data_IF_570584562280
#
_entry.id   IF_570584562280
#
_cell.length_a   1.000
_cell.length_b   1.000
_cell.length_c   1.000
_cell.angle_alpha   90.00
_cell.angle_beta   90.00
_cell.angle_gamma   90.00
#
_symmetry.space_group_name_H-M   'P 1'
#
loop_
_entity.id
_entity.type
_entity.pdbx_description
1 polymer ?
#
# COMPACT_ATOMS: atom_id res chain seq x y z
N UNK A 1 -1.80 -6.14 19.13
CA UNK A 1 -2.99 -5.88 18.02
C UNK A 1 -3.11 -5.89 16.51
N UNK A 2 -2.94 -6.62 16.08
CA UNK A 2 -2.39 -6.86 14.68
C UNK A 2 -2.87 -6.66 13.26
N UNK A 3 -1.85 -5.83 12.80
CA UNK A 3 -2.96 -5.03 11.36
C UNK A 3 -2.25 -5.11 10.48
N UNK A 4 -2.66 -6.15 9.22
CA UNK A 4 -2.36 -6.15 7.99
C UNK A 4 -2.92 -5.41 7.01
N UNK A 5 -1.93 -4.28 6.53
CA UNK A 5 -1.90 -3.20 5.54
C UNK A 5 -1.58 -3.73 4.05
N UNK A 6 -2.53 -3.70 3.24
CA UNK A 6 -1.25 -3.95 1.78
C UNK A 6 -1.31 -1.77 1.23
N UNK A 7 0.10 -1.83 0.83
CA UNK A 7 -0.03 -1.04 0.19
C UNK A 7 0.42 -1.21 -1.46
N UNK A 8 -0.98 -0.57 -2.08
CA UNK A 8 -1.46 -0.17 -3.18
C UNK A 8 -1.42 0.94 -4.16
N UNK A 9 -1.69 0.76 -5.26
CA UNK A 9 -1.67 1.23 -6.71
C UNK A 9 -2.39 1.21 -8.00
N UNK A 10 -2.84 2.04 -8.69
CA UNK A 10 -3.14 1.56 -10.04
C UNK A 10 -2.07 1.91 -10.84
N UNK A 11 -0.49 2.52 -10.44
CA UNK A 11 0.01 3.20 -11.08
C UNK A 11 1.56 2.57 -10.78
N UNK A 12 2.34 2.01 -11.71
CA UNK A 12 3.42 1.36 -11.88
C UNK A 12 5.03 2.69 -11.53
N UNK A 13 5.84 2.75 -10.56
CA UNK A 13 7.00 3.64 -10.40
C UNK A 13 6.57 4.64 -9.52
N UNK A 14 4.77 4.75 -8.94
CA UNK A 14 4.75 5.44 -7.92
C UNK A 14 5.49 5.78 -6.62
N UNK A 15 6.21 4.37 -6.30
CA UNK A 15 7.08 4.49 -5.29
C UNK A 15 6.91 3.73 -3.62
N UNK A 16 5.33 2.59 -4.25
CA UNK A 16 5.20 1.76 -3.30
C UNK A 16 5.75 1.00 -2.17
N UNK A 17 6.95 0.53 -2.96
CA UNK A 17 7.69 -0.47 -2.12
C UNK A 17 8.99 0.63 -1.08
N UNK A 18 9.09 2.06 -1.61
CA UNK A 18 9.52 2.84 -1.25
C UNK A 18 9.00 2.99 0.67
N UNK A 19 7.48 3.35 -0.01
CA UNK A 19 6.95 3.87 1.46
C UNK A 19 6.80 2.76 1.67
N UNK A 20 6.62 1.20 1.78
CA UNK A 20 6.17 0.16 2.12
C UNK A 20 7.45 -0.04 3.25
N UNK A 21 8.98 -0.30 2.84
CA UNK A 21 9.96 -0.51 3.45
C UNK A 21 10.27 0.96 4.65
N UNK A 22 10.41 1.91 3.95
CA UNK A 22 10.36 2.90 5.01
C UNK A 22 9.24 3.14 6.46
N UNK A 23 8.14 2.71 6.23
CA UNK A 23 7.10 2.88 6.80
C UNK A 23 7.38 2.25 7.79
N UNK A 24 7.34 0.99 7.74
CA UNK A 24 7.89 -0.45 8.16
C UNK A 24 9.12 0.16 9.42
N UNK A 25 9.99 0.89 9.12
CA UNK A 25 11.26 0.95 9.54
C UNK A 25 11.07 1.65 10.86
N UNK A 26 10.16 2.69 10.55
CA UNK A 26 9.62 3.90 11.06
C UNK A 26 8.64 3.28 12.44
N UNK A 27 7.87 2.37 12.11
CA UNK A 27 7.03 1.31 12.77
C UNK A 27 7.70 1.31 13.55
N UNK A 28 8.68 0.06 13.14
CA UNK A 28 9.69 -0.39 14.07
C UNK A 28 10.69 0.48 15.24
N UNK A 29 10.96 1.44 14.84
CA UNK A 29 11.31 2.84 15.20
C UNK A 29 10.47 3.41 16.62
N UNK A 30 9.20 2.93 16.55
CA UNK A 30 8.08 3.47 17.72
C UNK A 30 8.07 1.89 18.02
N UNK A 31 8.76 1.14 18.35
CA UNK A 31 8.61 -0.27 18.86
C UNK A 31 7.36 -1.27 18.86
N UNK A 32 7.07 -1.21 17.64
CA UNK A 32 6.16 -2.09 17.54
C UNK A 32 7.00 -3.46 16.30
N UNK A 33 6.22 -4.66 16.30
CA UNK A 33 7.01 -5.87 15.53
C UNK A 33 6.38 -5.59 14.32
N UNK A 34 7.57 -4.94 13.33
CA UNK A 34 7.06 -4.99 12.33
C UNK A 34 7.58 -6.61 11.35
N UNK A 35 6.63 -6.89 10.13
CA UNK A 35 7.05 -7.55 9.16
C UNK A 35 7.00 -7.21 7.56
N UNK A 36 7.78 -6.52 6.90
CA UNK A 36 7.27 -6.71 5.32
C UNK A 36 7.10 -7.56 4.49
N UNK A 37 6.12 -7.97 3.66
CA UNK A 37 5.86 -8.74 2.49
C UNK A 37 6.20 -8.64 1.23
N UNK A 38 6.55 -9.04 0.49
CA UNK A 38 6.74 -8.41 -0.93
C UNK A 38 5.53 -9.44 -2.16
N UNK A 39 4.55 -8.72 -2.04
CA UNK A 39 3.68 -9.64 -2.72
C UNK A 39 3.79 -9.38 -4.45
N UNK A 40 4.98 -8.96 -4.26
CA UNK A 40 5.28 -8.30 -6.04
C UNK A 40 5.70 -10.14 -6.39
N UNK A 41 4.97 -11.14 -6.86
CA UNK A 41 5.83 -12.37 -7.30
C UNK A 41 6.19 -13.00 -8.64
N UNK A 42 5.81 -11.72 -8.90
CA UNK A 42 6.93 -11.48 -10.37
C UNK A 42 7.75 -11.37 -10.59
N UNK A 43 8.62 -10.06 -9.89
CA UNK A 43 9.41 -8.95 -10.12
C UNK A 43 10.02 -8.98 -8.47
N UNK A 44 10.22 -9.74 -7.53
CA UNK A 44 10.49 -9.00 -5.99
C UNK A 44 11.26 -7.85 -6.31
N UNK A 45 10.81 -6.64 -5.96
CA UNK A 45 10.85 -5.40 -5.56
C UNK A 45 12.29 -5.60 -4.40
N UNK A 46 11.81 -5.77 -3.57
CA UNK A 46 12.50 -5.69 -2.06
C UNK A 46 14.04 -6.21 -2.12
N UNK A 47 14.03 -7.59 -2.32
CA UNK A 47 15.53 -7.62 -2.71
C UNK A 47 16.59 -7.21 -3.41
N UNK A 48 15.94 -6.74 -4.24
CA UNK A 48 16.13 -6.14 -5.06
C UNK A 48 17.19 -4.31 -4.71
N UNK A 49 15.39 -3.92 -4.44
CA UNK A 49 16.03 -2.48 -3.81
C UNK A 49 17.18 -2.21 -2.68
N UNK A 50 17.18 -3.29 -1.72
CA UNK A 50 17.51 -3.50 -0.51
C UNK A 50 19.52 -4.32 -1.21
N UNK A 51 19.82 -4.84 -2.00
CA UNK A 51 20.66 -5.54 -2.27
C UNK A 51 20.73 -7.39 -1.52
N UNK A 52 19.63 -7.90 -1.20
CA UNK A 52 19.33 -8.81 0.01
C UNK A 52 19.50 -10.45 -1.36
N UNK A 53 19.88 -10.99 -0.80
CA UNK A 53 20.52 -12.33 -1.27
C UNK A 53 19.61 -13.76 -0.13
N UNK A 54 18.74 -13.99 -0.45
CA UNK A 54 17.89 -14.57 0.54
C UNK A 54 18.02 -15.98 0.05
N UNK A 55 18.52 -16.94 0.97
CA UNK A 55 19.36 -18.19 0.58
C UNK A 55 18.20 -19.31 0.32
N UNK A 56 16.95 -18.64 0.63
CA UNK A 56 15.48 -19.64 0.32
C UNK A 56 14.54 -18.57 -0.51
N UNK A 57 13.97 -19.16 -1.09
CA UNK A 57 12.68 -18.42 -1.78
C UNK A 57 11.18 -19.06 -1.56
N UNK A 58 10.06 -18.44 -2.12
CA UNK A 58 8.87 -19.12 -1.78
C UNK A 58 8.83 -20.72 -2.64
N UNK A 59 9.51 -20.79 -3.87
CA UNK A 59 9.29 -22.28 -4.69
C UNK A 59 10.24 -23.09 -3.85
N UNK A 60 11.02 -22.83 -2.75
CA UNK A 60 12.36 -23.30 -1.85
C UNK A 60 10.95 -24.56 -0.69
N UNK A 61 10.31 -23.40 -0.49
CA UNK A 61 9.07 -23.73 0.30
C UNK A 61 8.37 -24.45 -0.09
N UNK A 62 7.95 -24.42 -1.77
CA UNK A 62 6.56 -25.59 -1.75
C UNK A 62 7.68 -26.90 -2.32
N UNK A 63 8.16 -26.52 -2.72
CA UNK A 63 9.36 -27.85 -3.82
C UNK A 63 9.99 -28.94 -2.49
N UNK A 64 10.50 -28.19 -1.44
CA UNK A 64 11.18 -28.97 -0.35
C UNK A 64 10.98 -29.18 0.81
N UNK A 65 9.69 -28.89 1.29
CA UNK A 65 8.63 -28.50 2.16
C UNK A 65 9.35 -27.55 3.17
N UNK A 66 10.18 -26.52 3.09
CA UNK A 66 10.52 -25.79 3.70
C UNK A 66 9.56 -24.64 4.36
N UNK A 67 9.82 -25.07 6.15
CA UNK A 67 8.65 -23.88 6.82
C UNK A 67 8.82 -22.31 6.34
N UNK A 68 7.81 -21.83 6.14
CA UNK A 68 7.84 -20.51 5.39
C UNK A 68 8.32 -19.30 6.48
N UNK A 69 8.35 -19.90 7.91
CA UNK A 69 9.58 -19.01 8.89
C UNK A 69 11.09 -19.07 8.30
N UNK A 70 11.32 -20.19 7.46
CA UNK A 70 12.94 -20.59 7.55
C UNK A 70 13.05 -19.09 5.95
N UNK A 71 12.29 -18.85 5.39
CA UNK A 71 12.11 -17.66 4.38
C UNK A 71 12.58 -16.16 5.13
N UNK A 72 12.17 -16.17 6.04
CA UNK A 72 12.10 -14.66 6.52
C UNK A 72 13.65 -14.35 6.90
N UNK A 73 13.66 -13.04 6.41
CA UNK A 73 15.04 -12.73 6.93
C UNK A 73 14.47 -11.52 8.07
N UNK A 74 15.12 -12.27 9.37
CA UNK A 74 15.06 -11.69 10.45
C UNK A 74 16.05 -9.93 10.56
N UNK A 75 15.31 -9.03 11.52
CA UNK A 75 16.08 -7.87 11.93
C UNK A 75 16.68 -7.33 11.12
N UNK A 76 16.69 -7.16 9.67
CA UNK A 76 16.56 -6.04 8.88
C UNK A 76 16.19 -4.93 9.33
N UNK A 77 17.71 -3.95 10.33
CA UNK A 77 17.44 -2.81 11.14
C UNK A 77 16.11 -2.64 11.77
N UNK A 78 15.60 -4.09 12.13
CA UNK A 78 14.69 -4.11 13.56
C UNK A 78 13.26 -4.29 13.10
N UNK A 79 13.63 -4.30 11.39
CA UNK A 79 11.80 -5.45 10.69
C UNK A 79 12.34 -6.72 10.29
N UNK A 80 11.40 -7.23 10.48
CA UNK A 80 11.41 -8.72 9.47
C UNK A 80 10.92 -8.16 7.92
N UNK A 81 11.63 -9.46 7.06
CA UNK A 81 11.27 -9.75 5.99
C UNK A 81 10.98 -10.72 5.01
N UNK A 82 9.66 -11.13 4.70
CA UNK A 82 8.89 -12.27 3.88
C UNK A 82 9.48 -11.43 2.69
N UNK A 83 10.43 -12.54 2.09
CA UNK A 83 10.72 -12.14 0.36
C UNK A 83 9.83 -12.46 -0.35
N UNK A 84 9.86 -11.95 -1.27
CA UNK A 84 8.49 -12.38 -2.63
C UNK A 84 9.24 -13.37 -3.27
N UNK A 85 8.87 -14.44 -3.99
CA UNK A 85 9.91 -15.48 -4.79
C UNK A 85 9.20 -15.07 -6.37
N UNK A 86 9.96 -14.88 -7.20
CA UNK A 86 10.41 -14.90 -8.70
C UNK A 86 9.93 -16.07 -9.16
N UNK A 87 9.00 -15.80 -10.28
CA UNK A 87 8.92 -16.69 -11.25
C UNK A 87 7.68 -17.93 -11.05
N UNK A 88 6.77 -17.34 -9.93
CA UNK A 88 5.44 -18.32 -9.68
C UNK A 88 4.53 -18.21 -10.46
N UNK A 89 4.91 -17.23 -11.66
CA UNK A 89 4.41 -17.29 -13.24
C UNK A 89 3.96 -18.58 -14.16
N UNK A 90 4.77 -19.64 -14.02
CA UNK A 90 4.89 -20.92 -14.13
C UNK A 90 4.44 -21.66 -13.28
N UNK A 91 4.32 -21.55 -11.97
CA UNK A 91 3.89 -22.39 -11.00
C UNK A 91 2.41 -22.27 -10.02
N UNK A 92 1.94 -20.91 -10.40
CA UNK A 92 0.65 -20.88 -10.20
C UNK A 92 -0.47 -20.99 -11.26
N UNK A 93 0.07 -21.91 -12.21
CA UNK A 93 -1.16 -22.39 -13.42
C UNK A 93 -1.63 -23.38 -13.14
N UNK A 94 -0.48 -24.62 -11.92
CA UNK A 94 -1.66 -25.52 -11.78
C UNK A 94 -2.27 -25.57 -10.75
N UNK A 95 -3.37 -25.70 -9.93
CA UNK A 95 -4.08 -26.29 -8.96
C UNK A 95 -3.62 -26.82 -7.66
N UNK A 96 -2.68 -27.60 -8.15
CA UNK A 96 -1.85 -28.25 -6.96
C UNK A 96 -0.82 -28.05 -6.75
N UNK A 97 -0.38 -27.07 -6.84
CA UNK A 97 0.96 -25.97 -6.39
C UNK A 97 0.39 -24.99 -5.64
N UNK A 98 -1.25 -24.27 -6.17
CA UNK A 98 -1.92 -23.51 -5.61
C UNK A 98 -2.20 -24.20 -3.94
N UNK A 99 -2.78 -25.39 -4.20
CA UNK A 99 -2.70 -26.28 -2.56
C UNK A 99 -1.64 -26.13 -1.65
N UNK A 100 -0.38 -26.68 -2.66
CA UNK A 100 0.42 -26.72 -1.31
C UNK A 100 1.29 -25.44 -1.14
N UNK A 101 1.08 -24.07 -1.70
CA UNK A 101 1.45 -22.85 -1.04
C UNK A 101 0.42 -22.87 -0.14
N UNK A 102 -1.11 -22.96 -0.06
CA UNK A 102 -1.62 -22.61 0.73
C UNK A 102 -2.06 -23.78 1.93
N UNK A 103 -1.42 -24.83 1.82
CA UNK A 103 -1.46 -25.50 3.04
C UNK A 103 -0.22 -25.04 3.80
N UNK A 104 1.19 -24.93 2.86
CA UNK A 104 2.39 -24.58 3.76
C UNK A 104 2.17 -22.93 4.43
N UNK A 105 1.02 -22.15 3.59
CA UNK A 105 0.36 -21.01 4.49
C UNK A 105 -0.34 -21.36 5.53
N UNK A 106 -1.36 -22.08 5.45
CA UNK A 106 -1.97 -22.68 6.11
C UNK A 106 -1.25 -23.16 7.64
N UNK A 107 -0.16 -24.02 7.67
CA UNK A 107 0.22 -25.07 8.71
C UNK A 107 1.41 -24.05 9.06
N UNK A 108 1.90 -22.93 8.21
CA UNK A 108 2.39 -22.10 9.37
C UNK A 108 1.67 -20.91 9.88
N UNK A 109 0.31 -20.82 9.93
CA UNK A 109 -0.33 -19.53 10.24
C UNK A 109 -1.09 -20.32 11.19
N UNK A 110 -0.57 -21.84 11.37
CA UNK A 110 -1.09 -22.34 12.44
C UNK A 110 -0.08 -22.48 13.46
N UNK A 111 1.12 -21.92 13.56
CA UNK A 111 2.11 -21.70 14.27
C UNK A 111 2.12 -20.27 14.84
N UNK A 112 2.17 -20.16 16.57
CA UNK A 112 2.15 -18.93 16.22
C UNK A 112 3.00 -17.61 16.33
N UNK A 113 3.90 -17.83 15.80
CA UNK A 113 5.17 -17.21 14.80
C UNK A 113 4.58 -16.06 14.10
N UNK A 114 3.48 -16.09 13.05
CA UNK A 114 2.65 -14.80 12.89
C UNK A 114 1.77 -14.30 13.73
N UNK A 115 1.69 -14.64 15.25
CA UNK A 115 1.01 -13.59 15.52
C UNK A 115 1.81 -12.34 16.30
N UNK A 116 2.82 -12.68 16.51
CA UNK A 116 3.99 -12.04 17.08
C UNK A 116 4.13 -10.29 16.88
N UNK A 117 3.40 -10.61 14.80
CA UNK A 117 3.80 -8.68 14.13
C UNK A 117 2.06 -8.10 14.67
N UNK A 118 2.73 -6.91 15.08
CA UNK A 118 1.79 -5.54 15.36
C UNK A 118 1.15 -4.91 13.98
N UNK A 119 2.43 -5.21 13.10
CA UNK A 119 2.12 -4.85 11.26
C UNK A 119 3.29 -5.64 10.51
N UNK A 120 2.00 -6.03 9.73
CA UNK A 120 2.26 -7.06 8.77
C UNK A 120 1.95 -5.46 7.62
N UNK A 121 2.87 -5.26 7.04
CA UNK A 121 3.24 -4.35 5.47
C UNK A 121 3.09 -5.09 4.35
N UNK A 122 2.18 -5.21 3.45
CA UNK A 122 2.23 -5.83 2.17
C UNK A 122 2.01 -4.88 1.26
N UNK A 123 3.62 -5.44 0.44
CA UNK A 123 3.71 -4.29 -0.53
C UNK A 123 3.00 -5.04 -2.12
N UNK A 124 2.48 -4.73 -2.44
CA UNK A 124 1.46 -4.86 -3.52
C UNK A 124 1.97 -4.78 -4.46
N UNK A 125 1.63 -5.69 -5.93
CA UNK A 125 2.40 -5.28 -7.50
C UNK A 125 1.03 -4.01 -7.63
N UNK A 126 2.05 -3.42 -8.74
CA UNK A 126 0.73 -2.03 -9.36
C UNK A 126 -0.59 -2.39 -10.05
N UNK A 127 -1.81 -2.60 -10.45
CA UNK A 127 -3.09 -2.40 -11.04
C UNK A 127 -3.90 -3.08 -10.28
N UNK A 128 -4.86 -4.14 -11.00
CA UNK A 128 -6.21 -5.01 -10.69
C UNK A 128 -5.90 -6.19 -10.61
N UNK A 129 -4.54 -6.99 -11.32
CA UNK A 129 -4.57 -8.49 -11.46
C UNK A 129 -5.38 -9.07 -10.10
N UNK A 130 -5.83 -10.31 -10.43
CA UNK A 130 -6.55 -11.10 -9.24
C UNK A 130 -5.74 -11.18 -7.92
N UNK A 131 -4.44 -11.05 -8.22
CA UNK A 131 -3.54 -11.30 -7.14
C UNK A 131 -3.62 -9.76 -6.23
N UNK A 132 -3.33 -9.05 -7.47
CA UNK A 132 -3.15 -7.45 -6.12
C UNK A 132 -5.13 -7.59 -5.50
N UNK A 133 -5.84 -7.81 -6.21
CA UNK A 133 -7.50 -7.61 -5.99
C UNK A 133 -7.53 -8.29 -4.44
N UNK A 134 -6.93 -9.76 -4.62
CA UNK A 134 -6.99 -10.52 -3.57
C UNK A 134 -6.13 -9.94 -2.00
N UNK A 135 -5.14 -9.50 -2.17
CA UNK A 135 -3.85 -9.05 -1.43
C UNK A 135 -4.68 -8.01 -0.66
N UNK A 136 -5.34 -7.04 -1.22
CA UNK A 136 -6.47 -6.28 -0.74
C UNK A 136 -7.79 -6.51 -0.06
N UNK A 137 -7.97 -7.47 -0.70
CA UNK A 137 -9.64 -8.16 0.05
C UNK A 137 -9.57 -8.54 1.31
N UNK A 138 -8.52 -9.45 1.43
CA UNK A 138 -7.62 -10.40 2.14
C UNK A 138 -7.22 -9.28 3.84
N UNK A 139 -6.93 -8.14 2.81
CA UNK A 139 -6.48 -6.58 4.20
C UNK A 139 -7.66 -6.20 5.43
N UNK A 140 -6.85 -6.10 6.27
CA UNK A 140 -8.18 -5.05 7.35
C UNK A 140 -7.68 -3.82 6.64
N UNK A 141 -6.65 -3.53 6.47
CA UNK A 141 -6.43 -1.71 5.59
C UNK A 141 -5.95 -2.12 4.26
N UNK A 142 -5.79 -1.08 4.19
CA UNK A 142 -5.23 -1.00 2.41
C UNK A 142 -4.55 0.56 2.46
N UNK A 143 -3.39 1.03 1.96
CA UNK A 143 -3.22 1.97 1.65
C UNK A 143 -3.38 2.44 0.35
N UNK A 144 -3.80 3.27 -0.16
CA UNK A 144 -3.51 3.57 -1.90
C UNK A 144 -2.79 4.55 -2.40
N UNK A 145 -1.46 4.97 -2.91
CA UNK A 145 -0.54 5.36 -3.07
C UNK A 145 -0.91 6.01 -4.61
N UNK A 146 -1.27 7.60 -4.30
CA UNK A 146 -1.43 8.39 -5.25
C UNK A 146 -0.51 9.99 -6.05
N UNK A 147 -0.36 9.63 -6.78
CA UNK A 147 0.38 11.10 -7.66
C UNK A 147 -0.51 12.43 -7.94
N UNK A 148 -0.02 13.42 -7.93
CA UNK A 148 -1.08 14.79 -8.58
C UNK A 148 -0.58 14.12 -10.46
N UNK A 149 -0.65 13.47 -10.60
CA UNK A 149 -0.58 13.19 -11.70
C UNK A 149 -2.22 12.75 -12.32
N UNK A 150 -2.74 13.19 -13.77
CA UNK A 150 -4.54 12.61 -13.35
C UNK A 150 -4.25 10.93 -14.12
N UNK A 151 -3.36 10.24 -14.53
CA UNK A 151 -3.46 8.89 -14.93
C UNK A 151 -3.72 8.15 -13.44
N UNK A 152 -3.28 8.49 -12.51
CA UNK A 152 -2.61 7.87 -11.09
C UNK A 152 -4.07 8.30 -10.62
N UNK A 153 -4.24 8.91 -10.87
CA UNK A 153 -6.60 9.25 -10.08
C UNK A 153 -7.07 8.35 -11.01
N UNK A 154 -6.86 7.80 -12.00
CA UNK A 154 -7.67 7.06 -12.88
C UNK A 154 -7.53 5.80 -12.63
N UNK A 155 -6.26 5.13 -12.58
CA UNK A 155 -5.71 4.13 -12.44
C UNK A 155 -6.27 4.22 -10.80
N UNK A 156 -6.15 4.60 -9.51
CA UNK A 156 -6.52 4.46 -8.71
C UNK A 156 -7.99 4.43 -8.34
N UNK A 157 -8.63 5.03 -9.10
CA UNK A 157 -10.08 5.46 -8.84
C UNK A 157 -10.76 4.07 -9.35
N UNK A 158 -10.32 3.04 -10.36
CA UNK A 158 -10.32 2.01 -11.24
C UNK A 158 -10.22 1.11 -10.01
N UNK A 159 -8.83 0.94 -9.34
CA UNK A 159 -8.70 -0.28 -8.34
C UNK A 159 -9.65 -0.34 -7.13
N UNK A 160 -10.00 0.72 -6.94
CA UNK A 160 -11.26 1.55 -5.25
C UNK A 160 -12.39 0.46 -5.91
N UNK A 161 -13.02 0.70 -7.37
CA UNK A 161 -14.01 0.30 -7.78
C UNK A 161 -14.20 -1.08 -7.95
N UNK A 162 -13.09 -1.62 -8.55
CA UNK A 162 -12.79 -3.10 -8.63
C UNK A 162 -13.18 -3.77 -6.69
N UNK A 163 -12.30 -3.48 -5.94
CA UNK A 163 -12.34 -3.49 -4.51
C UNK A 163 -13.80 -3.15 -4.11
N UNK A 164 -14.82 -2.35 -4.63
CA UNK A 164 -15.88 -2.32 -4.05
C UNK A 164 -16.83 -2.71 -4.63
N UNK A 165 -16.62 -3.11 -5.55
CA UNK A 165 -17.74 -4.41 -6.38
C UNK A 165 -17.57 -5.58 -6.03
N UNK A 166 -16.38 -5.68 -5.24
CA UNK A 166 -15.83 -7.36 -4.59
C UNK A 166 -16.13 -7.40 -3.33
N UNK A 167 -16.95 -6.02 -2.85
CA UNK A 167 -17.10 -6.50 -1.32
C UNK A 167 -16.26 -5.98 0.02
N UNK A 168 -15.00 -5.00 -0.62
CA UNK A 168 -14.04 -5.07 0.43
C UNK A 168 -14.87 -3.71 1.49
N UNK A 169 -14.55 -4.47 2.34
CA UNK A 169 -14.89 -3.45 4.24
C UNK A 169 -13.88 -3.07 4.71
N UNK A 170 -12.74 -3.34 4.62
CA UNK A 170 -11.54 -2.54 5.55
C UNK A 170 -11.61 -1.27 5.55
N UNK A 171 -10.40 -0.85 6.14
CA UNK A 171 -10.10 0.79 5.92
C UNK A 171 -9.70 1.19 4.56
N UNK A 172 -9.81 2.31 4.10
CA UNK A 172 -8.90 2.91 3.16
C UNK A 172 -8.24 4.19 3.24
N UNK A 173 -7.15 4.32 3.39
CA UNK A 173 -5.72 5.45 3.46
C UNK A 173 -5.72 5.72 1.85
N UNK A 174 -4.96 6.86 2.35
CA UNK A 174 -4.93 7.80 0.83
C UNK A 174 -3.43 8.23 0.85
N UNK A 175 -2.28 8.00 0.37
CA UNK A 175 -1.11 9.01 0.64
C UNK A 175 -0.99 9.55 -1.17
N UNK A 176 -0.93 11.00 -0.73
CA UNK A 176 -0.51 11.72 -2.47
C UNK A 176 0.89 11.87 -2.23
N UNK A 177 1.66 10.99 -3.00
CA UNK A 177 3.48 11.10 -3.16
C UNK A 177 3.17 11.93 -4.08
N UNK A 178 4.61 12.62 -4.06
CA UNK A 178 5.59 12.90 -5.27
C UNK A 178 4.89 14.30 -5.84
N UNK A 179 4.61 15.02 -4.35
CA UNK A 179 4.11 16.38 -4.52
C UNK A 179 4.84 17.21 -4.61
N UNK A 180 4.84 18.59 -5.01
CA UNK A 180 5.91 19.49 -4.64
C UNK A 180 5.30 20.89 -3.93
N UNK A 181 4.01 20.70 -3.07
CA UNK A 181 3.93 21.68 -2.14
C UNK A 181 2.66 20.97 -1.26
N UNK A 182 2.17 21.22 -0.25
CA UNK A 182 1.02 20.54 0.48
C UNK A 182 -0.03 20.92 0.10
N UNK A 183 0.04 22.10 -0.54
CA UNK A 183 -1.51 22.86 -1.25
C UNK A 183 -2.10 21.94 -2.57
N UNK A 184 -0.97 21.37 -3.46
CA UNK A 184 -0.89 20.86 -3.97
C UNK A 184 -1.75 19.49 -3.90
N UNK A 185 -1.22 18.96 -2.40
CA UNK A 185 -1.49 17.25 -2.43
C UNK A 185 -3.10 17.51 -1.53
N UNK A 186 -3.38 18.29 -0.81
CA UNK A 186 -4.98 18.75 -0.17
C UNK A 186 -5.70 19.17 -1.04
N UNK A 187 -5.10 19.76 -2.54
CA UNK A 187 -6.31 19.36 -3.45
C UNK A 187 -6.34 18.34 -4.45
N UNK A 188 -5.57 17.17 -4.88
CA UNK A 188 -5.32 16.13 -5.24
C UNK A 188 -6.42 15.08 -4.42
N UNK A 189 -5.93 14.93 -3.38
CA UNK A 189 -6.65 14.47 -2.06
C UNK A 189 -8.27 14.90 -2.09
N UNK A 190 -8.57 15.55 -1.99
CA UNK A 190 -9.92 16.33 -1.72
C UNK A 190 -10.79 15.87 -3.36
N UNK A 191 -10.12 16.00 -4.42
CA UNK A 191 -10.55 15.74 -5.54
C UNK A 191 -10.79 14.54 -5.77
N UNK A 192 -10.19 13.57 -5.52
CA UNK A 192 -10.35 12.31 -5.54
C UNK A 192 -11.23 11.65 -4.56
N UNK A 193 -10.96 12.29 -3.57
CA UNK A 193 -11.97 11.80 -2.42
C UNK A 193 -13.33 12.01 -2.81
N UNK A 194 -13.92 13.17 -3.80
CA UNK A 194 -15.38 13.70 -4.38
C UNK A 194 -15.67 12.44 -5.01
N UNK A 195 -14.73 12.70 -5.96
CA UNK A 195 -14.95 11.06 -6.94
C UNK A 195 -15.34 10.00 -6.71
N UNK A 196 -14.93 9.57 -5.25
CA UNK A 196 -15.30 8.20 -4.53
C UNK A 196 -16.21 8.00 -4.51
N UNK A 197 -16.61 9.14 -2.91
CA UNK A 197 -17.61 9.50 -2.30
C UNK A 197 -18.89 9.33 -3.32
N UNK A 198 -18.48 10.41 -4.48
CA UNK A 198 -19.88 10.16 -5.50
C UNK A 198 -20.05 9.11 -6.09
N UNK A 199 -19.55 8.49 -6.69
CA UNK A 199 -19.71 7.42 -7.52
C UNK A 199 -19.50 5.56 -6.68
N UNK A 200 -18.92 5.24 -5.90
CA UNK A 200 -18.43 4.14 -4.96
C UNK A 200 -19.14 3.98 -3.56
N UNK A 201 -19.27 2.94 -2.86
CA UNK A 201 -20.11 2.79 -1.78
C UNK A 201 -18.68 2.53 -0.72
N UNK A 202 -17.84 3.22 -0.92
CA UNK A 202 -16.36 3.62 0.08
C UNK A 202 -16.18 5.06 0.40
N UNK A 203 -15.38 4.76 2.05
CA UNK A 203 -15.02 6.08 1.93
C UNK A 203 -13.49 6.33 1.84
N UNK A 204 -12.83 6.96 1.71
CA UNK A 204 -11.53 7.45 1.82
C UNK A 204 -11.02 7.98 2.90
N UNK A 205 -10.12 7.91 3.72
CA UNK A 205 -9.39 8.61 4.74
C UNK A 205 -7.88 8.89 4.63
N UNK A 206 -7.50 10.13 5.09
CA UNK A 206 -6.20 10.72 4.36
C UNK A 206 -5.20 10.63 5.11
N UNK A 207 -4.20 9.61 4.93
CA UNK A 207 -3.29 9.65 5.82
C UNK A 207 -2.04 10.47 5.89
N UNK A 208 -1.06 10.50 4.58
CA UNK A 208 -0.48 11.84 4.34
C UNK A 208 -0.22 12.11 3.08
N UNK A 209 1.05 13.21 2.77
CA UNK A 209 1.83 13.77 1.68
C UNK A 209 2.97 13.12 1.90
N UNK A 210 3.57 12.95 1.06
CA UNK A 210 5.16 12.68 0.33
C UNK A 210 6.12 13.59 -0.62
N UNK A 211 6.76 14.59 -0.19
CA UNK A 211 6.85 15.64 -1.20
C UNK A 211 8.19 14.57 -2.08
N UNK A 212 8.39 15.40 -3.58
CA UNK A 212 9.15 14.50 -4.16
C UNK A 212 10.50 15.39 -3.16
N UNK A 213 11.42 14.27 -3.28
CA UNK A 213 12.95 14.46 -2.65
C UNK A 213 13.90 13.58 -3.36
N UNK A 214 14.83 14.14 -3.83
CA UNK A 214 16.02 13.70 -4.59
C UNK A 214 16.78 12.48 -3.67
N UNK A 215 16.12 12.78 -2.64
CA UNK A 215 17.09 12.00 -1.57
C UNK A 215 16.55 10.66 -1.54
N UNK A 216 15.54 10.39 -2.05
CA UNK A 216 14.87 8.86 -2.44
C UNK A 216 15.15 8.27 -3.25
N UNK A 217 15.68 8.80 -4.53
CA UNK A 217 17.04 8.69 -5.63
C UNK A 217 18.11 8.05 -5.12
N UNK A 218 18.80 8.89 -4.75
CA UNK A 218 20.01 8.59 -4.00
C UNK A 218 20.16 7.73 -2.49
N UNK A 219 19.21 7.40 -2.07
CA UNK A 219 18.90 6.20 -1.15
C UNK A 219 18.91 4.85 -2.11
N UNK A 220 17.87 4.56 -3.04
CA UNK A 220 17.64 3.84 -4.02
C UNK A 220 19.03 3.02 -4.10
N UNK A 221 19.77 4.53 -5.22
CA UNK A 221 21.08 3.64 -5.73
C UNK A 221 22.04 3.46 -4.69
N UNK A 222 21.80 3.22 -3.22
CA UNK A 222 22.78 3.34 -2.32
C UNK A 222 22.14 1.92 -1.98
N UNK A 223 21.02 1.25 -2.59
CA UNK A 223 20.23 -0.48 -2.47
C UNK A 223 19.66 -0.05 -0.65
N UNK A 224 20.04 1.40 0.35
CA UNK A 224 19.05 1.80 1.56
C UNK A 224 17.83 2.60 1.48
N UNK A 225 17.14 1.99 3.07
CA UNK A 225 16.26 2.85 3.43
C UNK A 225 16.39 4.40 3.31
N UNK A 226 15.42 4.79 2.90
CA UNK A 226 16.02 6.63 2.94
C UNK A 226 15.63 7.04 4.17
N UNK A 227 14.68 6.52 5.32
CA UNK A 227 14.32 7.23 6.32
C UNK A 227 16.06 6.89 7.27
N UNK A 228 16.75 5.92 7.38
CA UNK A 228 17.47 5.84 7.73
C UNK A 228 18.89 6.47 7.50
N UNK A 229 19.46 6.87 5.81
CA UNK A 229 20.32 7.39 5.06
C UNK A 229 20.00 8.97 5.84
N UNK A 230 19.09 9.49 5.41
CA UNK A 230 18.21 10.96 5.28
C UNK A 230 17.50 11.88 6.29
N UNK A 231 17.24 11.01 7.60
CA UNK A 231 16.59 10.91 8.57
C UNK A 231 15.60 12.66 8.68
N UNK A 232 16.66 13.40 8.25
CA UNK A 232 16.09 14.94 8.14
C UNK A 232 15.35 15.62 6.84
N UNK A 233 15.54 14.41 5.76
CA UNK A 233 15.05 14.87 4.46
C UNK A 233 13.41 14.98 4.71
N UNK A 234 13.10 15.93 3.91
CA UNK A 234 11.25 16.24 3.68
C UNK A 234 10.31 15.16 3.47
N UNK A 235 10.70 14.04 2.60
CA UNK A 235 10.26 12.83 2.57
C UNK A 235 10.11 12.12 3.86
N UNK A 236 11.18 12.01 4.55
CA UNK A 236 11.16 11.04 5.59
C UNK A 236 10.43 11.91 7.29
N UNK A 237 10.09 13.38 7.40
CA UNK A 237 9.70 13.92 8.24
C UNK A 237 8.00 13.29 7.61
N UNK A 238 7.72 13.54 6.37
CA UNK A 238 6.51 13.45 5.91
C UNK A 238 5.73 11.44 6.16
N UNK A 239 6.76 10.79 6.19
CA UNK A 239 6.59 9.33 6.66
C UNK A 239 6.29 9.22 7.89
N UNK A 240 7.41 9.91 8.64
CA UNK A 240 7.20 10.02 10.38
C UNK A 240 5.70 10.13 10.76
N UNK A 241 5.02 10.94 10.28
CA UNK A 241 4.43 11.48 10.79
C UNK A 241 3.07 10.69 10.08
N UNK A 242 3.24 9.89 9.23
CA UNK A 242 2.30 8.58 8.56
C UNK A 242 2.02 7.39 9.19
N UNK A 243 3.49 7.10 10.02
CA UNK A 243 3.57 6.32 10.70
C UNK A 243 2.66 6.58 12.20
N UNK A 244 3.03 8.03 12.70
CA UNK A 244 2.42 8.26 13.69
C UNK A 244 1.24 7.79 13.36
N UNK A 245 0.72 8.82 12.37
CA UNK A 245 -0.27 8.67 12.37
C UNK A 245 -1.34 7.39 12.38
N UNK A 246 -0.86 6.40 11.92
CA UNK A 246 -1.16 5.05 11.66
C UNK A 246 -1.33 4.44 13.12
N UNK A 247 -0.31 4.80 13.72
CA UNK A 247 -0.46 4.46 15.22
C UNK A 247 -1.35 5.15 16.19
N UNK A 248 -1.80 6.20 16.19
CA UNK A 248 -2.22 7.12 16.83
C UNK A 248 -4.11 6.85 16.10
N UNK A 249 -4.32 6.55 14.76
CA UNK A 249 -5.63 5.97 14.69
C UNK A 249 -5.99 4.57 14.66
N UNK A 250 -5.68 3.94 16.38
CA UNK A 250 -5.58 2.52 16.40
C UNK A 250 -7.10 1.83 16.14
N UNK A 251 -7.44 1.42 15.18
CA UNK A 251 -8.71 1.01 14.33
C UNK A 251 -9.21 0.26 15.28
N UNK A 252 -10.02 0.67 16.89
CA UNK A 252 -10.77 0.11 17.82
C UNK A 252 -11.60 -0.84 17.24
N UNK A 253 -12.48 -0.57 15.87
CA UNK A 253 -12.84 -1.33 14.85
C UNK A 253 -12.79 -2.80 13.86
N UNK A 254 -11.29 -3.31 14.14
CA UNK A 254 -11.18 -4.34 13.73
C UNK A 254 -10.14 -5.03 14.02
N UNK A 255 -11.21 -5.61 15.69
CA UNK A 255 -11.21 -6.50 16.51
C UNK A 255 -10.80 -7.94 15.78
N UNK A 256 -9.84 -8.62 15.48
CA UNK A 256 -10.11 -10.27 14.72
C UNK A 256 -9.53 -10.19 13.75
N UNK A 257 -9.05 -9.04 13.04
CA UNK A 257 -8.16 -9.34 11.48
C UNK A 257 -7.06 -10.17 12.47
N UNK A 258 -6.58 -11.33 11.87
CA UNK A 258 -4.85 -12.15 12.01
C UNK A 258 -4.67 -12.56 10.89
N UNK A 259 -3.19 -12.27 11.07
CA UNK A 259 -2.40 -12.13 9.58
C UNK A 259 -2.74 -13.73 9.00
N UNK A 260 -3.07 -14.93 10.00
CA UNK A 260 -3.81 -16.43 9.51
C UNK A 260 -5.44 -16.07 8.28
N UNK A 261 -5.59 -14.96 8.92
CA UNK A 261 -6.93 -14.68 8.64
C UNK A 261 -6.90 -13.85 7.08
N UNK A 262 -5.94 -13.09 7.05
CA UNK A 262 -5.18 -12.68 6.09
C UNK A 262 -4.54 -13.95 4.87
N UNK A 263 -3.55 -14.48 5.18
CA UNK A 263 -3.11 -15.51 4.33
C UNK A 263 -4.67 -16.49 3.65
N UNK A 264 -5.31 -16.86 5.01
CA UNK A 264 -6.65 -17.70 4.07
C UNK A 264 -7.50 -17.25 3.34
N UNK A 265 -7.56 -15.73 3.64
CA UNK A 265 -8.69 -14.71 2.51
C UNK A 265 -8.20 -14.69 1.44
N UNK A 266 -6.38 -14.67 0.99
CA UNK A 266 -5.94 -14.61 -0.49
C UNK A 266 -5.83 -15.71 -0.99
N UNK A 267 -5.66 -16.53 -0.18
CA UNK A 267 -5.93 -18.35 -0.66
C UNK A 267 -6.97 -18.21 -1.20
N UNK A 268 -8.35 -18.11 -0.41
CA UNK A 268 -9.50 -18.39 -0.93
C UNK A 268 -9.86 -17.43 -2.10
N UNK A 269 -9.38 -16.24 -2.02
CA UNK A 269 -9.75 -15.21 -3.13
C UNK A 269 -8.86 -15.46 -4.73
N UNK A 270 -7.80 -15.51 -4.46
CA UNK A 270 -6.92 -16.12 -5.77
C UNK A 270 -7.53 -17.60 -6.06
N UNK A 271 -8.32 -18.08 -5.62
CA UNK A 271 -9.53 -19.64 -5.77
C UNK A 271 -10.48 -19.44 -6.41
N UNK A 272 -11.17 -17.92 -6.14
CA UNK A 272 -12.61 -17.43 -6.46
C UNK A 272 -12.39 -16.58 -7.70
N UNK A 273 -13.82 -16.56 -8.22
CA UNK A 273 -14.41 -15.90 -9.46
C UNK A 273 -14.12 -14.30 -8.99
N UNK A 274 -13.34 -13.34 -8.97
CA UNK A 274 -13.46 -11.97 -9.12
C UNK A 274 -13.88 -11.32 -10.47
N UNK A 275 -14.78 -10.04 -10.16
CA UNK A 275 -15.22 -9.31 -11.12
C UNK A 275 -13.46 -7.96 -11.15
N UNK A 276 -13.71 -8.61 -12.00
CA UNK A 276 -12.04 -7.44 -12.66
C UNK A 276 -12.08 -7.57 -14.22
N UNK A 277 -12.90 -6.39 -13.96
CA UNK A 277 -13.18 -5.54 -15.53
C UNK A 277 -11.55 -5.36 -15.82
N UNK A 278 -11.23 -6.02 -16.85
CA UNK A 278 -9.47 -5.80 -17.55
C UNK A 278 -9.89 -4.81 -18.47
N UNK A 279 -10.70 -4.46 -18.75
CA UNK A 279 -11.35 -3.49 -20.01
C UNK A 279 -11.81 -2.10 -19.11
N UNK A 280 -11.66 -1.18 -18.97
CA UNK A 280 -11.55 0.27 -19.05
C UNK A 280 -10.38 0.85 -19.61
N UNK A 281 -9.99 0.69 -20.92
CA UNK A 281 -9.55 1.80 -21.68
C UNK A 281 -10.83 2.71 -21.86
N UNK A 282 -10.57 3.84 -21.81
CA UNK A 282 -11.27 5.25 -22.72
C UNK A 282 -12.65 5.53 -21.61
N UNK A 283 -12.29 6.89 -21.33
CA UNK A 283 -13.93 7.68 -21.46
C UNK A 283 -14.43 7.45 -20.13
N UNK A 284 -13.72 7.81 -18.85
CA UNK A 284 -14.29 8.69 -17.92
C UNK A 284 -14.17 10.31 -18.21
N UNK A 285 -14.74 10.76 -19.29
CA UNK A 285 -14.77 12.30 -19.60
C UNK A 285 -15.16 12.95 -18.33
N UNK A 286 -13.96 13.78 -17.93
CA UNK A 286 -14.27 15.10 -17.09
C UNK A 286 -14.53 16.04 -17.70
N UNK A 287 -15.95 16.63 -17.64
CA UNK A 287 -16.34 17.52 -18.30
C UNK A 287 -15.30 18.72 -18.40
N UNK A 288 -14.70 19.06 -19.44
CA UNK A 288 -14.18 19.82 -19.53
C UNK A 288 -15.41 21.51 -19.63
N UNK A 289 -15.03 22.80 -18.62
CA UNK A 289 -15.95 23.16 -18.38
C UNK A 289 -15.41 24.37 -19.94
N UNK A 290 -16.16 24.40 -21.05
CA UNK A 290 -15.99 25.16 -21.87
C UNK A 290 -16.35 26.59 -20.94
N UNK A 291 -15.66 27.84 -20.91
CA UNK A 291 -15.53 29.25 -21.72
C UNK A 291 -14.04 30.06 -20.46
N UNK A 292 -13.81 30.92 -21.49
CA UNK A 292 -12.88 32.00 -21.00
C UNK A 292 -12.63 33.09 -22.29
N UNK A 293 -12.88 34.04 -21.92
CA UNK A 293 -12.97 34.79 -20.71
C UNK A 293 -13.94 36.05 -21.67
N UNK A 294 -13.97 37.36 -20.64
CA UNK A 294 -12.74 38.39 -20.06
C UNK A 294 -12.75 39.21 -18.93
N UNK A 295 -11.89 39.62 -18.13
CA UNK A 295 -11.39 40.27 -17.54
C UNK A 295 -12.42 41.46 -16.58
N UNK A 296 -12.40 41.22 -15.42
CA UNK A 296 -12.44 42.59 -14.98
C UNK A 296 -11.97 42.53 -13.49
N UNK A 297 -11.46 43.56 -12.67
CA UNK A 297 -10.62 43.69 -11.88
C UNK A 297 -11.13 43.99 -10.45
N UNK A 298 -10.24 43.78 -9.44
CA UNK A 298 -10.19 43.56 -7.64
C UNK A 298 -11.27 44.74 -6.96
N UNK A 299 -12.08 43.64 -6.44
CA UNK A 299 -11.49 44.65 -5.02
C UNK A 299 -12.39 43.86 -3.69
N UNK A 300 -11.61 44.28 -2.68
CA UNK A 300 -10.87 43.85 -1.48
C UNK A 300 -12.18 43.98 -0.17
N UNK A 301 -12.71 42.54 0.62
CA UNK A 301 -13.08 43.14 1.95
C UNK A 301 -12.68 41.87 2.58
N UNK A 302 -12.13 41.80 4.01
CA UNK A 302 -11.95 40.49 4.87
C UNK A 302 -13.16 40.65 5.68
N UNK A 303 -13.49 39.77 6.10
CA UNK A 303 -13.75 38.90 7.67
C UNK A 303 -13.42 37.31 8.04
N UNK A 304 -12.77 37.10 8.73
CA UNK A 304 -12.56 36.27 10.21
C UNK A 304 -13.94 34.85 10.57
N UNK A 305 -12.92 34.02 10.77
CA UNK A 305 -13.52 33.58 12.33
C UNK A 305 -14.30 32.00 11.70
N UNK A 306 -13.50 30.83 11.76
CA UNK A 306 -13.76 29.52 13.17
C UNK A 306 -13.10 28.38 12.35
N UNK A 307 -12.40 28.23 13.62
CA UNK A 307 -11.54 26.90 13.55
C UNK A 307 -11.96 25.43 13.08
N UNK A 308 -11.37 24.54 12.13
CA UNK A 308 -12.05 23.39 11.75
C UNK A 308 -11.05 22.63 11.83
N UNK A 309 -10.74 20.89 12.00
CA UNK A 309 -9.87 19.72 12.66
C UNK A 309 -8.82 19.73 11.77
N UNK A 310 -8.98 20.42 10.78
CA UNK A 310 -7.91 20.45 9.49
C UNK A 310 -6.20 20.75 9.07
N UNK A 311 -6.18 21.86 10.62
CA UNK A 311 -4.64 22.14 10.55
C UNK A 311 -3.62 21.63 11.17
N UNK A 312 -4.07 20.01 11.65
CA UNK A 312 -2.94 19.21 11.67
C UNK A 312 -2.74 18.06 10.48
N UNK A 313 -2.47 18.71 9.29
CA UNK A 313 -1.71 18.25 8.02
C UNK A 313 0.10 18.82 7.40
N UNK A 314 -0.16 19.80 8.24
CA UNK A 314 1.43 20.54 8.09
C UNK A 314 2.53 19.50 9.18
#
# INVERSE_FOLDING_TARGET
>A
MNRTITITSGKVGIGKTNICLNLALLLSGLGYNTCVFDADMGLPNINTFLGLQPVYNLKDAILNGLNLKDLIIKDYQGIDIFPGSSGLDDMTKSEVDRMQLIRSFSETAHHDFLLHYDFLLVDAPAGISKTVISFCLASSEIIVVITPEHASLTEAYTLLKTLSLNGFKGGIWVVVNQCTTSHIAKLVYKRFKSIVAKNLRIDVMPLGLIYQDGKIDQAVKQQKIFVSVYPKANASKCLQKIAERLVAKGTDHLQGFDVVKFWRGCIELISSPLSINEHVSARAEIPEKKQGPPAITEQSSQKDVSGSPLDSLS
#
